data_IF_595855594940
#
_entry.id   IF_595855594940
#
_cell.length_a   1.000
_cell.length_b   1.000
_cell.length_c   1.000
_cell.angle_alpha   90.00
_cell.angle_beta   90.00
_cell.angle_gamma   90.00
#
_symmetry.space_group_name_H-M   'P 1'
#
loop_
_entity.id
_entity.type
_entity.pdbx_description
1 polymer ?
#
# COMPACT_ATOMS: atom_id res chain seq x y z
N UNK A 1 -13.82 -39.88 -85.18
CA UNK A 1 -13.16 -39.33 -86.03
C UNK A 1 -12.36 -38.05 -85.99
N UNK A 2 -11.39 -37.86 -86.16
CA UNK A 2 -10.44 -36.63 -86.90
C UNK A 2 -10.63 -35.83 -85.38
N UNK A 3 -9.24 -35.41 -84.99
CA UNK A 3 -8.26 -34.31 -85.45
C UNK A 3 -8.24 -33.13 -83.75
N UNK A 4 -7.70 -32.92 -83.09
CA UNK A 4 -6.04 -32.59 -83.15
C UNK A 4 -6.29 -31.22 -83.59
N UNK A 5 -5.97 -30.07 -82.55
CA UNK A 5 -4.69 -28.90 -82.45
C UNK A 5 -4.39 -27.82 -81.43
N UNK A 6 -3.58 -28.50 -80.97
CA UNK A 6 -2.66 -27.51 -79.75
C UNK A 6 -3.37 -26.25 -79.73
N UNK A 7 -2.59 -26.32 -78.02
CA UNK A 7 -1.50 -25.09 -77.65
C UNK A 7 -1.63 -23.45 -77.62
N UNK A 8 -1.73 -23.20 -76.20
CA UNK A 8 -1.36 -22.40 -75.78
C UNK A 8 -1.31 -22.30 -74.18
N UNK A 9 -0.08 -22.82 -73.88
CA UNK A 9 0.84 -22.37 -72.56
C UNK A 9 0.86 -20.97 -72.40
N UNK A 10 0.25 -20.30 -71.05
CA UNK A 10 1.28 -19.22 -70.45
C UNK A 10 1.13 -18.96 -68.73
N UNK A 11 1.97 -19.28 -67.97
CA UNK A 11 2.05 -19.41 -66.84
C UNK A 11 1.80 -17.82 -66.21
N UNK A 12 1.41 -17.63 -65.21
CA UNK A 12 1.39 -17.29 -63.97
C UNK A 12 1.15 -17.40 -62.83
N UNK A 13 1.85 -18.06 -62.65
CA UNK A 13 2.02 -18.62 -61.15
C UNK A 13 2.25 -17.21 -60.10
N UNK A 14 1.36 -17.07 -59.47
CA UNK A 14 1.64 -15.68 -58.23
C UNK A 14 1.52 -16.78 -56.95
N UNK A 15 2.49 -17.15 -56.73
CA UNK A 15 2.83 -18.04 -55.63
C UNK A 15 3.34 -16.82 -54.67
N UNK A 16 2.21 -15.70 -53.81
CA UNK A 16 2.52 -15.01 -52.83
C UNK A 16 2.59 -16.05 -51.63
N UNK A 17 3.81 -16.69 -51.15
CA UNK A 17 3.84 -17.22 -50.08
C UNK A 17 3.75 -15.44 -48.78
N UNK A 18 2.69 -15.35 -48.70
CA UNK A 18 2.14 -14.54 -47.19
C UNK A 18 3.00 -15.34 -46.41
N UNK A 19 3.59 -14.97 -45.36
CA UNK A 19 3.91 -15.32 -44.07
C UNK A 19 2.46 -15.08 -43.29
N UNK A 20 2.15 -16.01 -42.74
CA UNK A 20 1.20 -15.67 -41.74
C UNK A 20 2.40 -15.40 -40.61
N UNK A 21 1.97 -14.08 -40.40
CA UNK A 21 1.95 -13.11 -39.28
C UNK A 21 0.78 -13.90 -38.56
N UNK A 22 1.51 -15.10 -37.26
CA UNK A 22 0.92 -14.69 -35.75
C UNK A 22 0.35 -13.64 -35.77
N UNK A 23 -0.14 -12.87 -35.94
CA UNK A 23 -1.35 -12.03 -34.89
C UNK A 23 -1.76 -12.47 -33.66
N UNK A 24 -0.26 -12.59 -32.74
CA UNK A 24 -0.37 -13.01 -30.95
C UNK A 24 -1.63 -12.76 -30.89
N UNK A 25 -2.38 -12.91 -30.16
CA UNK A 25 -3.25 -12.72 -29.24
C UNK A 25 -3.23 -11.39 -28.90
N UNK A 26 -4.27 -10.92 -29.01
CA UNK A 26 -4.51 -9.48 -28.40
C UNK A 26 -3.96 -9.86 -26.93
N UNK A 27 -2.35 -9.08 -26.75
CA UNK A 27 -2.31 -9.07 -25.17
C UNK A 27 -3.52 -8.52 -24.39
N UNK A 28 -4.19 -8.87 -23.73
CA UNK A 28 -5.08 -8.62 -22.62
C UNK A 28 -4.37 -8.00 -21.48
N UNK A 29 -3.33 -7.31 -21.79
CA UNK A 29 -2.26 -6.52 -21.13
C UNK A 29 -3.13 -4.85 -20.86
N UNK A 30 -3.65 -3.94 -20.28
CA UNK A 30 -4.06 -2.82 -20.40
C UNK A 30 -3.25 -1.72 -20.17
N UNK A 31 -2.21 -1.74 -19.70
CA UNK A 31 -0.42 -1.42 -19.63
C UNK A 31 0.32 -1.35 -20.52
N UNK A 32 0.05 -2.05 -22.15
CA UNK A 32 1.19 -2.46 -22.74
C UNK A 32 1.58 -1.26 -23.42
N UNK A 33 0.79 0.17 -23.95
CA UNK A 33 1.41 1.01 -24.29
C UNK A 33 0.73 2.39 -23.02
N UNK A 34 1.49 2.49 -22.10
CA UNK A 34 1.29 3.17 -21.16
C UNK A 34 1.60 4.39 -21.30
N UNK A 35 1.72 5.42 -21.62
CA UNK A 35 2.50 6.54 -21.20
C UNK A 35 1.62 7.83 -19.97
N UNK A 36 2.49 8.53 -20.08
CA UNK A 36 1.91 9.40 -18.98
C UNK A 36 2.47 11.30 -18.96
N UNK A 37 1.58 11.59 -18.46
CA UNK A 37 2.09 13.09 -18.17
C UNK A 37 1.91 13.40 -16.56
N UNK A 38 3.11 14.44 -15.64
CA UNK A 38 3.21 14.90 -14.64
C UNK A 38 2.90 16.51 -14.43
N UNK A 39 1.85 16.73 -13.42
CA UNK A 39 1.50 18.01 -13.13
C UNK A 39 2.50 18.10 -11.15
N UNK A 40 2.46 19.33 -11.19
CA UNK A 40 2.72 19.31 -9.69
C UNK A 40 1.64 20.38 -9.28
N UNK A 41 0.79 20.25 -8.44
CA UNK A 41 0.11 21.22 -7.51
C UNK A 41 0.57 21.73 -6.08
N UNK A 42 0.64 22.84 -5.96
CA UNK A 42 0.86 23.45 -4.18
C UNK A 42 -0.46 23.33 -3.61
N UNK A 43 -0.18 23.39 -2.84
CA UNK A 43 -1.52 23.58 -1.38
C UNK A 43 -1.42 24.80 -1.19
N UNK A 44 -1.99 26.00 -0.93
CA UNK A 44 -2.38 27.11 -0.46
C UNK A 44 -2.33 27.00 1.19
N UNK A 45 -1.24 27.35 1.70
CA UNK A 45 -1.75 27.16 3.64
C UNK A 45 -2.71 28.74 4.29
N UNK A 46 -2.13 29.37 3.02
CA UNK A 46 -3.17 31.10 3.70
C UNK A 46 -1.85 31.59 4.26
N UNK A 47 -2.21 31.89 5.79
CA UNK A 47 -1.36 32.78 6.60
C UNK A 47 -0.75 31.87 7.76
N UNK A 48 -1.01 30.33 7.31
CA UNK A 48 -0.74 29.22 8.32
C UNK A 48 0.25 28.78 7.54
N UNK A 49 1.11 27.84 8.66
CA UNK A 49 2.08 26.60 7.95
C UNK A 49 1.65 25.10 8.46
N UNK A 50 1.99 24.27 6.89
CA UNK A 50 1.38 23.10 7.06
C UNK A 50 2.62 22.26 7.65
N UNK A 51 3.27 21.78 8.68
CA UNK A 51 4.20 21.61 9.08
C UNK A 51 4.76 19.66 8.49
N UNK A 52 5.25 19.66 7.38
CA UNK A 52 5.86 18.76 6.42
C UNK A 52 6.94 17.94 7.22
N UNK A 53 7.84 17.75 8.23
CA UNK A 53 8.76 17.42 9.05
C UNK A 53 8.35 15.91 9.12
N UNK A 54 7.17 15.33 9.12
CA UNK A 54 6.95 14.19 8.87
C UNK A 54 6.15 13.42 7.61
N UNK A 55 6.73 14.27 7.13
CA UNK A 55 5.52 14.03 5.22
C UNK A 55 4.31 13.82 5.85
N UNK A 56 3.52 13.32 5.05
CA UNK A 56 2.48 12.51 5.19
C UNK A 56 1.79 11.02 6.09
N UNK A 57 2.98 11.20 7.20
CA UNK A 57 2.84 10.02 7.70
C UNK A 57 1.32 9.69 8.63
N UNK A 58 1.27 10.79 9.63
CA UNK A 58 -0.20 10.76 9.93
C UNK A 58 -1.32 11.54 9.06
N UNK A 59 -1.58 11.12 7.93
CA UNK A 59 -2.35 11.35 7.30
C UNK A 59 -3.55 10.33 6.81
N UNK A 60 -4.87 10.79 6.39
CA UNK A 60 -6.04 10.04 5.51
C UNK A 60 -6.58 10.57 4.90
N UNK A 61 -7.31 10.49 3.95
CA UNK A 61 -8.56 10.96 2.99
C UNK A 61 -9.61 10.72 3.27
N UNK A 62 -10.71 11.56 2.96
CA UNK A 62 -12.31 11.31 2.82
C UNK A 62 -12.60 10.10 1.64
N UNK A 63 -13.39 9.58 2.00
CA UNK A 63 -13.96 8.50 1.26
C UNK A 63 -14.48 8.85 -0.62
N UNK A 64 -14.45 10.33 -0.50
CA UNK A 64 -14.35 10.86 -1.94
C UNK A 64 -13.26 11.47 -2.19
N UNK A 65 -12.20 11.19 -1.75
CA UNK A 65 -10.75 11.87 -1.81
C UNK A 65 -10.72 13.48 -2.64
N UNK A 66 -11.05 14.38 -1.41
CA UNK A 66 -11.30 15.75 -1.93
C UNK A 66 -10.85 16.59 -0.53
N UNK A 67 -10.54 15.91 0.34
CA UNK A 67 -10.13 16.25 1.90
C UNK A 67 -8.83 15.35 2.15
N UNK A 68 -7.55 15.72 2.63
CA UNK A 68 -6.52 15.42 3.15
C UNK A 68 -6.96 15.80 4.94
N UNK A 69 -6.78 14.73 5.39
CA UNK A 69 -6.48 15.48 7.04
C UNK A 69 -5.35 14.69 7.37
N UNK A 70 -4.36 15.85 7.89
CA UNK A 70 -3.05 15.38 8.62
C UNK A 70 -3.13 15.92 9.94
N UNK A 71 -2.47 14.83 10.75
CA UNK A 71 -2.06 15.40 12.18
C UNK A 71 -1.08 15.17 12.40
N UNK A 72 -0.67 16.49 12.78
CA UNK A 72 1.41 17.26 13.42
C UNK A 72 1.25 17.14 14.76
N UNK A 73 1.47 16.25 15.17
CA UNK A 73 1.51 15.67 16.64
C UNK A 73 2.65 16.62 17.38
N UNK A 74 3.47 17.35 17.03
CA UNK A 74 3.92 18.44 17.36
C UNK A 74 3.38 19.57 17.88
N UNK A 75 2.08 19.63 16.66
CA UNK A 75 1.04 20.88 17.61
C UNK A 75 0.37 20.27 18.28
N UNK A 76 -0.10 19.13 17.95
CA UNK A 76 -1.08 18.53 18.59
C UNK A 76 -2.87 19.05 17.98
N UNK A 77 -2.28 19.35 16.49
CA UNK A 77 -3.97 19.21 15.89
C UNK A 77 -4.10 18.42 14.39
N UNK A 78 -5.18 18.49 14.17
CA UNK A 78 -5.40 18.15 12.57
C UNK A 78 -5.71 19.16 11.61
N UNK A 79 -4.94 18.99 10.64
CA UNK A 79 -5.14 19.84 9.29
C UNK A 79 -5.67 19.37 8.51
N UNK A 80 -7.11 20.51 8.26
CA UNK A 80 -7.97 19.63 7.32
C UNK A 80 -7.68 20.21 5.81
N UNK A 81 -7.31 19.63 4.66
CA UNK A 81 -6.70 19.86 3.60
C UNK A 81 -7.65 20.15 2.39
N UNK A 82 -8.45 21.36 1.67
CA UNK A 82 -9.35 20.85 0.86
C UNK A 82 -8.25 20.44 -0.47
N UNK A 83 -8.93 19.63 -1.68
CA UNK A 83 -7.78 19.17 -2.26
C UNK A 83 -8.74 19.28 -3.61
N UNK A 84 -9.91 20.13 -3.80
CA UNK A 84 -10.86 20.32 -4.74
C UNK A 84 -10.30 22.15 -4.95
N UNK A 85 -9.97 22.86 -3.69
CA UNK A 85 -9.32 24.35 -3.76
C UNK A 85 -7.55 24.45 -3.57
N UNK A 86 -7.50 23.10 -3.65
CA UNK A 86 -6.39 23.13 -2.84
C UNK A 86 -5.93 24.27 -1.85
N UNK A 87 -6.33 24.12 -0.44
CA UNK A 87 -6.00 25.19 0.12
C UNK A 87 -6.07 24.77 1.77
N UNK A 88 -5.39 25.10 3.02
CA UNK A 88 -6.11 24.70 4.22
C UNK A 88 -7.20 25.42 4.69
N UNK A 89 -7.81 24.65 5.42
CA UNK A 89 -9.33 24.68 5.61
C UNK A 89 -9.20 25.79 7.12
N UNK A 90 -8.47 25.03 7.80
CA UNK A 90 -8.54 24.54 9.03
C UNK A 90 -7.87 23.99 9.95
N UNK A 91 -7.13 24.13 10.70
CA UNK A 91 -6.42 23.57 12.25
C UNK A 91 -7.53 23.19 13.13
N UNK A 92 -7.80 22.32 13.57
CA UNK A 92 -8.51 21.59 14.40
C UNK A 92 -7.27 21.31 15.69
N UNK A 93 -7.52 21.82 17.07
CA UNK A 93 -6.84 21.53 18.23
C UNK A 93 -7.02 20.25 18.56
N UNK A 94 -6.31 19.40 19.48
CA UNK A 94 -6.36 17.94 20.39
C UNK A 94 -6.09 18.24 21.29
N UNK A 95 -6.49 17.71 22.57
CA UNK A 95 -6.07 17.45 23.69
C UNK A 95 -4.83 16.24 23.61
N UNK A 96 -3.91 16.56 24.62
CA UNK A 96 -2.45 15.29 24.68
C UNK A 96 -3.04 14.78 25.62
N UNK A 97 -3.28 14.59 26.56
CA UNK A 97 -3.62 14.63 27.99
C UNK A 97 -4.94 14.48 28.31
N UNK A 98 -5.55 13.90 29.23
CA UNK A 98 -6.74 13.82 29.81
C UNK A 98 -7.78 12.87 29.21
N UNK A 99 -8.99 12.72 29.28
CA UNK A 99 -9.97 11.77 29.06
C UNK A 99 -9.87 12.11 27.34
N UNK A 100 -9.91 13.00 26.97
CA UNK A 100 -9.67 13.27 25.62
C UNK A 100 -8.34 13.34 24.72
N UNK A 101 -7.34 12.90 25.20
CA UNK A 101 -5.86 12.80 24.90
C UNK A 101 -6.22 11.82 24.09
N UNK A 102 -4.88 12.56 23.17
CA UNK A 102 -4.52 11.52 21.91
C UNK A 102 -3.13 10.88 21.92
N UNK A 103 -2.41 11.33 23.20
CA UNK A 103 -1.20 10.67 23.64
C UNK A 103 -0.32 10.84 23.22
N UNK A 104 1.15 10.20 22.71
CA UNK A 104 2.37 10.42 22.07
C UNK A 104 2.85 9.76 21.32
N UNK A 105 3.90 9.52 20.58
CA UNK A 105 4.04 8.42 19.80
C UNK A 105 2.92 8.07 18.94
N UNK A 106 2.24 8.76 18.11
CA UNK A 106 1.33 8.23 17.40
C UNK A 106 1.80 7.38 16.44
N UNK A 107 1.51 6.52 16.17
CA UNK A 107 1.71 5.55 15.08
C UNK A 107 0.68 5.52 13.79
N UNK A 108 -0.49 5.33 13.62
CA UNK A 108 -1.00 5.96 12.46
C UNK A 108 -2.79 6.98 12.64
N UNK A 109 -2.98 7.52 11.72
CA UNK A 109 -4.56 8.24 11.87
C UNK A 109 -5.34 7.43 10.70
N UNK A 110 -6.03 6.84 11.17
CA UNK A 110 -6.83 5.97 10.04
C UNK A 110 -8.74 7.02 10.11
N UNK A 111 -9.22 7.76 8.94
CA UNK A 111 -10.62 7.93 8.96
C UNK A 111 -11.61 6.95 9.33
N UNK A 112 -12.05 6.38 10.05
CA UNK A 112 -13.22 4.93 10.09
C UNK A 112 -14.50 5.49 9.75
N UNK A 113 -15.03 6.76 10.00
CA UNK A 113 -15.99 7.28 9.22
C UNK A 113 -16.10 9.12 8.71
N UNK A 114 -16.97 9.29 8.10
CA UNK A 114 -16.95 10.84 7.64
C UNK A 114 -16.55 11.79 8.81
N UNK A 115 -16.94 11.53 10.05
CA UNK A 115 -17.02 12.93 11.22
C UNK A 115 -16.05 12.05 12.32
N UNK A 116 -15.07 10.57 12.58
CA UNK A 116 -14.79 10.08 13.40
C UNK A 116 -12.76 9.27 12.38
N UNK A 117 -12.30 9.73 13.54
CA UNK A 117 -10.83 9.23 13.16
C UNK A 117 -10.41 8.14 14.68
N UNK A 118 -9.37 6.78 14.28
CA UNK A 118 -8.85 6.01 14.95
C UNK A 118 -7.63 6.80 15.14
N UNK A 119 -7.41 6.67 16.12
CA UNK A 119 -5.74 7.28 16.61
C UNK A 119 -5.27 6.27 17.09
N UNK A 120 -3.78 5.42 16.61
CA UNK A 120 -3.60 4.71 17.38
C UNK A 120 -1.84 4.96 18.00
N UNK A 121 -1.43 4.37 19.32
CA UNK A 121 -0.09 4.52 19.61
C UNK A 121 0.33 2.42 19.49
N UNK A 122 1.81 2.84 19.83
CA UNK A 122 1.91 1.46 20.40
C UNK A 122 0.63 1.02 21.46
N UNK A 123 0.42 1.42 22.28
CA UNK A 123 0.11 1.33 23.65
C UNK A 123 -1.41 1.68 23.96
N UNK A 124 -2.00 2.40 23.00
CA UNK A 124 -3.39 2.90 23.00
C UNK A 124 -3.99 3.23 21.98
N UNK A 125 -5.18 3.11 21.77
CA UNK A 125 -5.68 3.58 20.89
C UNK A 125 -7.30 3.62 21.12
N UNK A 126 -8.00 4.97 20.38
CA UNK A 126 -9.12 5.45 20.32
C UNK A 126 -9.77 5.83 19.36
N UNK A 127 -11.09 6.03 19.07
CA UNK A 127 -12.42 6.81 18.11
C UNK A 127 -12.32 8.19 18.62
N UNK A 128 -11.81 9.39 18.04
CA UNK A 128 -12.09 10.77 18.15
C UNK A 128 -12.91 11.44 17.13
N UNK A 129 -13.80 12.35 17.17
CA UNK A 129 -14.35 13.43 16.60
C UNK A 129 -13.73 14.55 15.89
N UNK A 130 -13.93 15.22 14.96
CA UNK A 130 -13.52 16.37 14.63
C UNK A 130 -13.66 17.70 15.69
N UNK A 131 -14.02 17.33 16.91
CA UNK A 131 -14.46 18.14 18.20
C UNK A 131 -13.20 17.63 19.14
N UNK A 132 -12.01 16.82 19.31
CA UNK A 132 -11.25 16.62 19.82
C UNK A 132 -11.52 15.43 20.64
N UNK A 133 -13.13 14.98 20.71
CA UNK A 133 -13.93 14.38 21.97
C UNK A 133 -13.46 12.71 21.62
N UNK A 134 -12.88 12.26 22.20
CA UNK A 134 -13.04 10.65 22.51
C UNK A 134 -14.54 10.08 22.48
N UNK A 135 -14.54 9.24 21.91
CA UNK A 135 -15.73 8.42 21.68
C UNK A 135 -15.53 7.17 22.51
N UNK A 136 -14.51 6.31 22.05
CA UNK A 136 -14.54 4.83 22.16
C UNK A 136 -12.86 4.90 22.75
N UNK A 137 -12.22 3.71 23.55
CA UNK A 137 -11.09 3.69 23.65
C UNK A 137 -10.99 2.35 23.40
N UNK A 138 -10.00 1.64 22.50
CA UNK A 138 -10.31 0.87 21.41
C UNK A 138 -8.87 -0.62 22.22
N UNK A 139 -9.13 -1.61 23.02
CA UNK A 139 -8.29 -2.25 23.71
C UNK A 139 -7.88 -3.36 22.78
N UNK A 140 -6.45 -4.03 22.60
CA UNK A 140 -6.95 -5.78 22.34
C UNK A 140 -6.59 -6.49 23.54
N UNK A 141 -6.60 -6.55 24.54
CA UNK A 141 -6.44 -7.52 25.69
C UNK A 141 -6.42 -8.91 25.30
N UNK A 142 -5.96 -9.62 25.41
CA UNK A 142 -5.77 -11.12 25.23
C UNK A 142 -6.65 -11.34 25.81
N UNK A 143 -7.36 -10.85 27.49
CA UNK A 143 -7.68 -11.29 27.89
C UNK A 143 -9.29 -11.05 27.94
N UNK A 144 -9.44 -10.09 27.19
CA UNK A 144 -10.74 -9.55 26.90
C UNK A 144 -11.22 -10.16 25.37
N UNK A 145 -10.85 -10.86 24.34
CA UNK A 145 -11.04 -11.26 23.53
C UNK A 145 -10.94 -12.68 23.12
N UNK A 146 -12.51 -13.04 23.20
CA UNK A 146 -13.00 -14.43 23.64
C UNK A 146 -12.94 -15.03 21.85
N UNK A 147 -11.41 -16.10 22.09
CA UNK A 147 -11.61 -17.49 21.40
C UNK A 147 -10.20 -17.22 20.49
N UNK A 148 -9.13 -15.82 21.06
CA UNK A 148 -7.78 -15.64 20.74
C UNK A 148 -7.04 -15.85 21.95
N UNK A 149 -6.39 -17.00 21.56
CA UNK A 149 -5.46 -17.41 22.98
C UNK A 149 -3.35 -17.43 22.60
N UNK A 150 -2.85 -17.06 23.88
CA UNK A 150 -1.66 -16.87 23.13
C UNK A 150 -1.36 -16.01 22.55
N UNK A 151 -1.45 -15.17 22.21
CA UNK A 151 -1.21 -14.31 21.05
C UNK A 151 -1.44 -12.58 21.43
N UNK A 152 0.39 -12.34 21.10
CA UNK A 152 0.46 -10.48 21.01
C UNK A 152 -0.37 -9.75 19.94
N UNK A 153 -1.44 -9.27 20.49
CA UNK A 153 -2.58 -8.17 19.63
C UNK A 153 -1.63 -6.53 20.22
N UNK A 154 -1.55 -5.98 19.01
CA UNK A 154 -0.96 -5.01 19.06
C UNK A 154 -1.64 -3.82 18.46
N UNK A 155 -1.96 -2.62 19.18
CA UNK A 155 -2.82 -1.62 18.53
C UNK A 155 -2.07 -1.39 17.43
N UNK A 156 -0.94 -0.63 17.17
CA UNK A 156 0.15 -0.30 16.05
C UNK A 156 -0.37 -1.26 14.83
N UNK A 157 -0.70 -2.34 14.53
CA UNK A 157 -1.19 -3.02 13.67
C UNK A 157 -2.59 -3.20 13.36
N UNK A 158 -3.55 -2.29 14.26
CA UNK A 158 -4.34 -2.37 14.20
C UNK A 158 -5.98 -2.41 13.02
N UNK A 159 -6.37 -2.21 11.93
CA UNK A 159 -7.51 -1.58 11.45
C UNK A 159 -9.18 -2.18 11.82
N UNK A 160 -9.78 -0.96 11.70
CA UNK A 160 -11.32 -1.09 11.75
C UNK A 160 -11.67 -0.88 10.84
N UNK A 161 -12.73 -1.15 10.11
CA UNK A 161 -13.91 -1.57 9.86
C UNK A 161 -14.50 -0.68 9.36
N UNK A 162 -15.15 0.31 8.43
CA UNK A 162 -15.81 1.76 8.44
C UNK A 162 -16.41 1.49 9.19
N UNK A 163 -17.56 0.51 8.95
CA UNK A 163 -18.64 0.17 10.13
C UNK A 163 -19.14 0.00 11.30
N UNK A 164 -17.24 0.35 11.84
CA UNK A 164 -16.83 0.14 13.04
C UNK A 164 -16.87 -1.58 13.70
N UNK A 165 -17.86 -2.61 13.09
CA UNK A 165 -18.05 -3.70 13.60
C UNK A 165 -16.77 -5.26 13.36
N UNK A 166 -15.63 -4.55 12.64
CA UNK A 166 -14.88 -5.53 12.73
C UNK A 166 -13.48 -5.10 13.20
N UNK A 167 -12.23 -5.42 13.91
CA UNK A 167 -11.00 -5.37 13.96
C UNK A 167 -10.27 -6.35 13.34
N UNK A 168 -9.32 -5.97 12.32
CA UNK A 168 -8.43 -6.92 11.95
C UNK A 168 -7.01 -6.76 12.56
N UNK A 169 -5.97 -7.38 12.28
CA UNK A 169 -4.93 -7.05 13.35
C UNK A 169 -3.92 -8.47 12.61
N UNK A 170 -2.80 -9.14 12.36
CA UNK A 170 -1.55 -9.31 11.96
C UNK A 170 -1.15 -9.84 13.61
N UNK A 171 -1.51 -10.80 14.19
CA UNK A 171 -0.83 -11.10 15.84
C UNK A 171 0.66 -11.06 15.97
N UNK A 172 1.90 -11.30 16.42
CA UNK A 172 2.67 -10.53 17.27
C UNK A 172 3.60 -9.33 17.44
N UNK A 173 5.01 -9.07 17.73
CA UNK A 173 5.61 -7.92 17.61
C UNK A 173 6.48 -8.29 16.61
N UNK A 174 7.15 -6.90 16.32
CA UNK A 174 8.36 -6.23 15.53
C UNK A 174 9.28 -6.48 16.74
N UNK A 175 9.28 -6.80 17.77
CA UNK A 175 10.24 -6.39 18.52
C UNK A 175 10.35 -8.30 19.41
N UNK A 176 9.64 -9.12 19.08
CA UNK A 176 9.73 -11.10 19.48
C UNK A 176 10.85 -11.29 18.27
N UNK A 177 10.94 -12.47 18.63
CA UNK A 177 11.16 -13.19 17.55
C UNK A 177 9.75 -14.35 16.81
N UNK A 178 10.22 -13.89 15.67
CA UNK A 178 8.77 -13.88 14.59
C UNK A 178 8.14 -15.27 14.93
N UNK A 179 6.71 -15.21 15.09
CA UNK A 179 6.38 -16.58 14.57
C UNK A 179 6.45 -17.00 13.27
N UNK A 180 6.22 -18.50 13.19
CA UNK A 180 7.06 -19.23 11.93
C UNK A 180 6.18 -19.09 10.83
N UNK A 181 4.59 -18.78 11.25
CA UNK A 181 3.33 -18.68 10.38
C UNK A 181 2.67 -17.20 10.24
N UNK A 182 1.95 -16.73 9.62
CA UNK A 182 1.43 -15.36 9.79
C UNK A 182 0.02 -15.66 9.75
N UNK A 183 -0.65 -15.28 10.76
CA UNK A 183 -2.47 -15.33 10.90
C UNK A 183 -2.57 -14.04 10.76
N UNK A 184 -3.97 -14.10 10.19
CA UNK A 184 -4.58 -12.69 10.64
C UNK A 184 -5.71 -13.16 12.12
N UNK A 185 -5.94 -11.99 13.13
CA UNK A 185 -6.70 -12.13 13.73
C UNK A 185 -7.65 -11.35 13.26
N UNK A 186 -9.28 -11.64 13.34
CA UNK A 186 -10.26 -11.19 12.99
C UNK A 186 -11.44 -10.93 14.35
N UNK A 187 -11.69 -10.04 14.81
CA UNK A 187 -12.45 -10.06 15.74
C UNK A 187 -13.89 -9.09 15.91
N UNK A 188 -14.87 -9.37 16.56
CA UNK A 188 -15.74 -8.64 16.25
C UNK A 188 -15.98 -7.47 17.53
N UNK A 189 -16.28 -6.58 17.05
CA UNK A 189 -16.06 -5.01 17.54
C UNK A 189 -17.15 -5.02 19.22
N UNK A 190 -18.27 -5.60 18.88
CA UNK A 190 -19.47 -5.46 20.01
C UNK A 190 -19.48 -6.95 20.97
N UNK A 191 -18.85 -8.18 20.11
CA UNK A 191 -19.36 -9.60 21.04
C UNK A 191 -17.71 -9.73 21.91
N UNK A 192 -16.78 -9.25 21.17
CA UNK A 192 -15.12 -9.42 21.22
C UNK A 192 -14.67 -10.95 20.99
N UNK A 193 -15.75 -11.70 20.21
CA UNK A 193 -15.42 -12.96 19.60
C UNK A 193 -14.50 -12.79 18.21
N UNK A 194 -12.95 -13.38 19.24
CA UNK A 194 -11.61 -13.09 17.59
C UNK A 194 -11.70 -14.35 17.15
N UNK A 195 -11.60 -14.75 16.27
CA UNK A 195 -10.68 -15.58 15.48
C UNK A 195 -9.24 -15.94 14.67
N UNK A 196 -8.74 -17.00 14.63
CA UNK A 196 -7.21 -16.68 14.01
C UNK A 196 -7.51 -17.41 12.46
N UNK A 197 -7.43 -16.84 11.84
CA UNK A 197 -7.25 -17.35 9.85
C UNK A 197 -5.90 -17.52 9.78
N UNK A 198 -5.64 -18.71 9.30
CA UNK A 198 -4.13 -18.86 8.25
C UNK A 198 -3.94 -17.78 7.45
N UNK A 199 -3.00 -17.54 7.03
CA UNK A 199 -2.65 -16.42 5.68
C UNK A 199 -0.64 -17.35 5.30
N UNK A 200 -0.52 -17.63 5.11
CA UNK A 200 0.45 -19.02 4.60
C UNK A 200 1.09 -18.31 3.29
N UNK A 201 0.43 -17.91 2.66
CA UNK A 201 1.00 -16.74 1.63
C UNK A 201 1.96 -15.33 2.18
N UNK A 202 1.47 -14.76 3.45
CA UNK A 202 1.85 -14.06 3.41
C UNK A 202 3.57 -14.26 4.58
N UNK A 203 3.41 -15.79 5.30
CA UNK A 203 4.73 -16.22 5.73
C UNK A 203 6.39 -15.75 5.56
N UNK A 204 6.11 -15.31 4.11
CA UNK A 204 7.35 -14.72 3.27
C UNK A 204 7.76 -13.62 4.28
N UNK A 205 6.80 -12.55 4.53
CA UNK A 205 7.10 -11.47 4.62
C UNK A 205 7.79 -10.68 6.42
N UNK A 206 7.08 -12.46 7.00
CA UNK A 206 7.65 -12.47 8.50
C UNK A 206 8.92 -12.65 8.36
N UNK A 207 9.53 -13.59 7.61
CA UNK A 207 11.04 -13.75 7.40
C UNK A 207 11.76 -12.24 6.90
N UNK A 208 11.26 -10.73 6.47
CA UNK A 208 11.90 -9.94 6.29
C UNK A 208 11.60 -9.27 7.37
N UNK A 209 12.70 -9.45 8.23
CA UNK A 209 12.89 -8.63 9.99
C UNK A 209 13.79 -9.19 10.50
N UNK A 210 14.33 -7.54 10.75
CA UNK A 210 15.92 -7.75 11.41
C UNK A 210 15.72 -6.50 12.17
N UNK A 211 16.92 -6.95 13.39
CA UNK A 211 17.22 -5.93 14.36
C UNK A 211 18.68 -5.23 14.34
N UNK A 212 19.21 -4.25 14.96
CA UNK A 212 19.77 -3.67 15.38
C UNK A 212 20.03 -3.77 16.53
N UNK A 213 21.00 -4.02 17.38
CA UNK A 213 20.98 -3.90 18.97
C UNK A 213 22.41 -3.12 19.46
N UNK A 214 22.69 -2.32 20.31
CA UNK A 214 23.68 -1.88 20.73
C UNK A 214 23.86 -1.46 21.69
N UNK A 215 24.13 -1.88 22.90
CA UNK A 215 23.68 -1.71 24.53
C UNK A 215 22.66 -1.78 24.72
N UNK A 216 21.64 -0.75 24.63
CA UNK A 216 20.17 -0.75 25.40
C UNK A 216 19.12 -0.05 23.82
N UNK A 217 19.95 0.21 22.69
CA UNK A 217 19.31 0.96 21.88
C UNK A 217 18.85 -0.51 20.95
N UNK A 218 17.68 -0.18 20.29
CA UNK A 218 17.51 -1.51 19.60
C UNK A 218 16.83 -1.00 18.55
N UNK A 219 17.09 -1.15 17.13
CA UNK A 219 16.66 -0.82 16.08
C UNK A 219 15.81 -1.45 15.25
N UNK A 220 14.65 -1.20 14.83
CA UNK A 220 14.10 -3.03 14.28
C UNK A 220 13.71 -2.18 12.75
N UNK A 221 14.02 -3.05 11.86
CA UNK A 221 13.37 -3.18 10.20
C UNK A 221 12.48 -4.43 9.73
N UNK A 222 11.58 -4.10 9.60
CA UNK A 222 10.41 -4.86 9.17
C UNK A 222 9.87 -4.62 8.10
N UNK A 223 9.43 -5.51 6.83
CA UNK A 223 8.60 -5.37 6.11
C UNK A 223 6.88 -5.28 6.75
N UNK A 224 6.45 -4.79 5.56
CA UNK A 224 5.02 -4.22 6.22
C UNK A 224 3.75 -5.41 5.32
N UNK A 225 2.70 -5.38 6.30
CA UNK A 225 1.56 -6.35 6.25
C UNK A 225 0.80 -4.59 5.60
N UNK A 226 -0.49 -4.46 4.63
CA UNK A 226 -1.39 -3.60 4.70
C UNK A 226 -2.59 -4.50 4.77
N UNK A 227 -3.05 -3.64 6.24
CA UNK A 227 -4.57 -3.83 5.89
C UNK A 227 -5.36 -2.87 5.23
N UNK A 228 -6.34 -3.02 4.39
CA UNK A 228 -6.89 -1.95 3.49
C UNK A 228 -8.63 -2.29 3.88
N UNK A 229 -9.38 -1.68 3.42
CA UNK A 229 -10.82 -1.68 2.95
C UNK A 229 -11.13 -0.74 2.05
N UNK A 230 -12.08 -1.33 1.45
CA UNK A 230 -12.48 -0.62 -0.03
C UNK A 230 -14.47 -1.02 -0.09
N UNK A 231 -15.12 -0.31 -0.44
CA UNK A 231 -16.15 -0.79 -0.68
C UNK A 231 -17.06 -1.85 0.00
N UNK A 232 -17.02 -1.76 1.51
CA UNK A 232 -17.20 -2.92 2.94
C UNK A 232 -16.67 -4.20 2.35
N UNK A 233 -15.02 -4.16 1.61
CA UNK A 233 -14.51 -5.81 1.06
C UNK A 233 -13.28 -4.99 2.11
N UNK A 234 -12.55 -6.16 2.96
CA UNK A 234 -11.23 -5.82 3.34
C UNK A 234 -10.31 -6.98 2.81
N UNK A 235 -8.95 -6.25 2.77
CA UNK A 235 -8.19 -6.95 1.65
C UNK A 235 -6.46 -7.10 2.53
N UNK A 236 -5.89 -7.70 2.19
CA UNK A 236 -4.34 -7.69 3.04
C UNK A 236 -3.55 -7.92 2.30
N UNK A 237 -2.99 -7.47 2.03
CA UNK A 237 -1.44 -7.00 0.64
C UNK A 237 0.16 -7.25 1.84
N UNK A 238 1.09 -7.43 1.13
CA UNK A 238 2.16 -7.68 1.49
C UNK A 238 3.51 -6.46 1.05
N UNK A 239 4.57 -6.18 1.48
CA UNK A 239 5.70 -5.62 0.39
C UNK A 239 6.38 -6.55 -0.09
N UNK A 240 6.30 -7.58 0.57
CA UNK A 240 7.49 -8.99 0.36
C UNK A 240 6.67 -9.87 -1.27
N UNK A 241 5.20 -9.86 -1.33
CA UNK A 241 4.45 -10.64 -1.88
C UNK A 241 3.45 -9.78 -2.76
N UNK A 242 3.18 -10.19 -4.22
CA UNK A 242 2.07 -9.91 -5.20
C UNK A 242 0.84 -10.30 -4.57
N UNK A 243 1.07 -11.45 -3.89
CA UNK A 243 -0.36 -11.95 -3.27
C UNK A 243 -1.05 -10.88 -2.62
N UNK A 244 -2.26 -11.54 -3.23
CA UNK A 244 -3.60 -10.67 -1.87
C UNK A 244 -4.63 -11.20 -1.53
N UNK A 245 -5.22 -11.35 -0.28
CA UNK A 245 -5.69 -11.84 0.59
C UNK A 245 -7.02 -11.03 0.20
N UNK A 246 -8.37 -11.41 0.32
CA UNK A 246 -9.75 -10.73 0.65
C UNK A 246 -10.39 -12.11 2.00
N UNK A 247 -11.34 -10.71 2.61
CA UNK A 247 -11.92 -11.85 3.83
C UNK A 247 -13.34 -11.18 3.32
N UNK A 248 -13.96 -11.96 3.99
CA UNK A 248 -15.33 -12.12 3.80
C UNK A 248 -15.68 -12.19 5.93
N UNK A 249 -15.98 -11.20 6.64
CA UNK A 249 -16.26 -11.75 7.71
C UNK A 249 -17.20 -12.19 8.60
N UNK A 250 -18.14 -12.16 7.91
CA UNK A 250 -19.50 -12.83 7.58
C UNK A 250 -19.61 -14.13 7.97
N UNK A 251 -18.92 -15.02 6.65
CA UNK A 251 -18.83 -16.01 6.23
C UNK A 251 -17.10 -16.96 7.10
N UNK A 252 -16.13 -15.95 7.44
CA UNK A 252 -14.93 -16.44 7.80
C UNK A 252 -14.16 -16.63 6.61
N UNK A 253 -14.42 -16.39 4.93
CA UNK A 253 -14.22 -17.05 3.70
C UNK A 253 -12.93 -16.25 3.57
N UNK A 254 -11.53 -16.84 3.71
CA UNK A 254 -10.38 -16.44 3.00
C UNK A 254 -10.52 -16.55 1.37
N UNK A 255 -9.99 -16.25 0.51
CA UNK A 255 -9.62 -15.83 -0.55
C UNK A 255 -8.90 -15.64 -1.28
N UNK A 256 -7.46 -16.22 -1.51
CA UNK A 256 -6.03 -16.06 -2.07
C UNK A 256 -6.47 -15.20 -3.63
N UNK A 257 -5.26 -14.49 -3.86
CA UNK A 257 -5.17 -14.26 -5.31
C UNK A 257 -3.85 -14.40 -5.37
N UNK A 258 -3.01 -14.63 -6.59
CA UNK A 258 -2.11 -15.02 -6.68
C UNK A 258 -2.03 -15.32 -8.42
N UNK A 259 -0.64 -14.35 -9.08
CA UNK A 259 -0.57 -13.82 -10.01
C UNK A 259 0.90 -15.04 -10.62
N UNK A 260 0.99 -14.79 -12.10
CA UNK A 260 2.00 -15.01 -12.60
C UNK A 260 2.34 -13.32 -13.24
N UNK A 261 3.42 -12.94 -12.71
CA UNK A 261 3.89 -11.83 -12.95
C UNK A 261 4.80 -12.12 -14.48
N UNK A 262 4.69 -11.09 -15.51
CA UNK A 262 6.16 -10.99 -16.34
C UNK A 262 6.66 -9.99 -16.17
N UNK A 263 6.71 -9.21 -15.67
CA UNK A 263 7.32 -7.77 -15.39
C UNK A 263 8.28 -7.78 -13.85
N UNK A 264 7.47 -7.54 -12.76
CA UNK A 264 8.00 -8.12 -11.77
C UNK A 264 7.88 -9.13 -10.85
N UNK A 265 9.00 -9.10 -10.37
CA UNK A 265 9.10 -10.21 -9.37
C UNK A 265 8.10 -11.25 -8.29
N UNK A 266 7.84 -12.15 -8.55
CA UNK A 266 6.43 -12.20 -7.95
C UNK A 266 6.78 -12.14 -6.13
N UNK A 267 8.05 -12.34 -5.84
CA UNK A 267 7.65 -12.06 -4.20
C UNK A 267 9.84 -11.60 -4.05
N UNK A 268 10.17 -11.23 -2.82
CA UNK A 268 11.70 -11.02 -2.17
C UNK A 268 12.30 -12.24 -2.12
N UNK A 269 13.43 -12.62 -2.99
CA UNK A 269 14.03 -14.28 -3.08
C UNK A 269 15.00 -14.46 -2.08
N UNK A 270 15.36 -13.62 -1.62
CA UNK A 270 16.61 -13.35 -0.27
C UNK A 270 16.19 -13.06 0.74
N UNK A 271 15.58 -13.86 1.81
CA UNK A 271 15.70 -13.17 3.14
C UNK A 271 16.89 -12.62 3.38
N UNK A 272 16.99 -12.07 4.92
CA UNK A 272 18.07 -11.63 5.79
C UNK A 272 18.78 -12.53 6.15
N UNK A 273 20.12 -12.89 6.14
CA UNK A 273 21.12 -13.63 6.55
C UNK A 273 21.09 -14.07 7.94
N UNK A 274 20.71 -13.34 9.06
CA UNK A 274 20.45 -13.10 10.97
C UNK A 274 19.12 -12.30 10.82
N UNK A 275 18.72 -12.35 12.09
CA UNK A 275 17.17 -11.55 12.67
C UNK A 275 18.19 -10.11 13.53
N UNK A 276 19.56 -10.67 13.93
CA UNK A 276 19.87 -9.56 14.61
C UNK A 276 21.25 -9.30 14.38
N UNK A 277 21.60 -8.43 14.58
CA UNK A 277 22.90 -7.47 14.49
C UNK A 277 23.46 -6.48 15.03
N UNK A 278 25.07 -6.70 15.55
CA UNK A 278 25.37 -5.65 16.50
C UNK A 278 26.37 -4.88 16.18
N UNK A 279 26.76 -5.42 14.32
CA UNK A 279 27.47 -3.87 13.93
C UNK A 279 26.43 -3.12 12.88
N UNK A 280 26.59 -2.02 12.79
CA UNK A 280 25.52 -1.40 12.32
C UNK A 280 25.83 -0.94 10.81
N UNK A 281 27.30 -0.91 10.14
CA UNK A 281 27.20 -1.45 9.02
C UNK A 281 26.66 -2.31 8.15
N UNK A 282 27.04 -3.52 8.74
CA UNK A 282 26.38 -4.92 8.22
C UNK A 282 24.93 -4.28 8.59
N UNK A 283 24.33 -3.94 9.74
CA UNK A 283 22.90 -4.44 9.60
C UNK A 283 22.03 -3.27 8.31
N UNK A 284 22.89 -2.22 8.03
CA UNK A 284 22.49 -0.96 6.96
C UNK A 284 22.71 -1.69 5.75
N UNK A 285 23.67 -2.36 5.40
CA UNK A 285 23.78 -3.63 4.12
C UNK A 285 23.02 -4.53 4.14
N UNK A 286 22.43 -4.97 5.54
CA UNK A 286 21.49 -6.16 4.90
C UNK A 286 19.92 -5.54 4.67
N UNK A 287 19.65 -4.20 5.06
CA UNK A 287 18.63 -3.13 5.02
C UNK A 287 18.41 -2.78 3.38
N UNK A 288 19.50 -2.62 2.81
CA UNK A 288 20.00 -1.82 1.49
C UNK A 288 19.78 -3.09 0.35
N UNK A 289 20.17 -4.48 1.15
CA UNK A 289 19.87 -5.69 0.11
C UNK A 289 18.49 -5.64 0.65
N UNK A 290 17.77 -5.59 1.94
CA UNK A 290 16.15 -6.15 1.39
C UNK A 290 15.18 -5.10 0.43
N UNK A 291 16.02 -4.20 0.45
CA UNK A 291 14.98 -2.55 -0.20
C UNK A 291 15.44 -2.87 -2.26
N UNK A 292 16.54 -3.39 -2.14
CA UNK A 292 17.02 -3.89 -3.96
C UNK A 292 16.51 -4.91 -4.22
N UNK A 293 15.04 -5.46 -3.58
CA UNK A 293 14.28 -6.87 -4.02
C UNK A 293 12.86 -6.09 -4.12
N UNK A 294 12.09 -6.63 -5.08
CA UNK A 294 11.05 -6.57 -5.14
C UNK A 294 10.30 -5.71 -3.78
N UNK A 295 10.00 -4.09 -4.05
CA UNK A 295 8.75 -4.21 -2.85
C UNK A 295 7.51 -3.61 -3.29
N UNK A 296 6.36 -4.12 -3.00
CA UNK A 296 4.90 -3.36 -3.69
C UNK A 296 4.76 -2.82 -1.98
N UNK A 297 3.79 -2.03 -2.53
CA UNK A 297 2.88 -1.04 -1.68
C UNK A 297 1.53 -1.95 -1.22
N UNK A 298 0.23 -0.92 -0.75
CA UNK A 298 -1.26 -1.91 -0.65
C UNK A 298 -1.69 -0.98 -2.07
N UNK A 299 -3.12 -1.64 -1.78
CA UNK A 299 -3.69 -1.37 -3.39
C UNK A 299 -4.31 0.06 -3.22
N UNK A 300 -4.76 0.54 -4.28
CA UNK A 300 -5.11 2.13 -4.64
C UNK A 300 -6.40 2.16 -5.40
N UNK A 301 -7.34 2.19 -5.19
CA UNK A 301 -8.42 2.39 -5.95
C UNK A 301 -8.64 3.08 -6.74
N UNK A 302 -9.10 3.34 -8.08
CA UNK A 302 -9.33 4.41 -9.07
C UNK A 302 -11.02 4.25 -9.44
N UNK A 303 -11.83 4.84 -8.25
CA UNK A 303 -13.20 5.42 -8.74
C UNK A 303 -14.09 5.33 -10.19
N UNK A 304 -12.60 5.86 -11.18
CA UNK A 304 -12.76 6.68 -12.15
C UNK A 304 -13.19 5.25 -13.72
N UNK A 305 -12.23 4.37 -13.22
CA UNK A 305 -12.18 3.14 -13.87
C UNK A 305 -12.53 1.80 -13.30
N UNK A 306 -13.21 1.88 -11.73
CA UNK A 306 -13.33 0.84 -11.62
C UNK A 306 -12.33 -0.12 -11.11
N UNK A 307 -10.72 0.12 -10.87
CA UNK A 307 -9.97 -0.51 -10.62
C UNK A 307 -9.14 -0.38 -9.41
N UNK A 308 -8.33 -1.72 -9.03
CA UNK A 308 -7.28 -1.71 -8.14
C UNK A 308 -5.62 -1.18 -9.34
N UNK A 309 -4.77 -0.60 -8.54
CA UNK A 309 -3.62 -0.17 -9.13
C UNK A 309 -3.10 -0.45 -7.78
N UNK A 310 -1.56 -1.25 -8.18
CA UNK A 310 -0.58 -1.73 -6.57
C UNK A 310 1.03 -1.57 -7.76
N UNK A 311 1.71 -0.18 -6.92
CA UNK A 311 2.88 -0.36 -7.21
C UNK A 311 4.08 -1.53 -6.54
N UNK A 312 5.01 -1.68 -7.64
CA UNK A 312 5.74 -2.11 -6.59
C UNK A 312 7.51 -1.55 -7.17
N UNK A 313 8.09 -1.89 -6.38
CA UNK A 313 9.30 -1.06 -6.62
C UNK A 313 10.69 -1.91 -6.47
N UNK A 314 11.98 -1.72 -7.12
CA UNK A 314 13.07 -2.28 -6.53
C UNK A 314 14.24 -1.19 -6.19
N UNK A 315 14.60 -0.73 -5.47
CA UNK A 315 16.21 -0.04 -5.13
C UNK A 315 17.02 -0.34 -5.73
N UNK A 316 17.61 0.76 -6.55
CA UNK A 316 18.58 0.65 -7.09
C UNK A 316 19.54 1.76 -6.81
N UNK A 317 20.61 1.08 -5.79
CA UNK A 317 21.34 1.99 -4.59
C UNK A 317 22.30 2.33 -6.17
N UNK A 318 22.74 3.83 -5.92
CA UNK A 318 23.81 4.55 -6.30
C UNK A 318 25.28 3.85 -6.19
N UNK A 319 25.71 3.81 -7.51
CA UNK A 319 27.29 3.48 -7.35
C UNK A 319 28.12 4.45 -6.72
N UNK A 320 27.63 5.64 -7.02
CA UNK A 320 27.97 6.75 -7.08
C UNK A 320 28.40 7.55 -5.64
N UNK A 321 28.98 7.76 -5.06
CA UNK A 321 28.76 8.11 -3.66
C UNK A 321 28.51 9.96 -3.90
N UNK A 322 27.38 10.29 -3.07
CA UNK A 322 26.49 11.59 -3.51
C UNK A 322 24.85 11.35 -4.40
N UNK A 323 25.26 10.64 -5.32
CA UNK A 323 24.17 10.41 -6.06
C UNK A 323 22.80 9.92 -5.46
N UNK A 324 21.71 10.61 -5.92
CA UNK A 324 20.34 9.30 -5.38
C UNK A 324 20.30 8.18 -5.92
N UNK A 325 19.64 7.31 -5.11
CA UNK A 325 19.57 6.29 -5.23
C UNK A 325 17.87 5.95 -6.34
N UNK A 326 17.88 5.49 -7.08
CA UNK A 326 17.04 5.44 -8.32
C UNK A 326 16.12 3.55 -7.88
N UNK A 327 14.99 4.04 -8.25
CA UNK A 327 14.27 2.43 -8.62
C UNK A 327 13.47 2.31 -9.26
N UNK A 328 13.25 0.82 -9.91
CA UNK A 328 13.02 0.48 -11.04
C UNK A 328 11.26 0.45 -10.45
N UNK A 329 10.49 1.00 -11.43
CA UNK A 329 9.01 0.91 -10.68
C UNK A 329 7.84 0.52 -11.78
N UNK A 330 7.46 -0.85 -10.85
CA UNK A 330 6.50 -1.67 -11.56
C UNK A 330 4.91 -0.93 -11.61
N UNK A 331 4.18 -1.19 -12.21
CA UNK A 331 2.46 -1.19 -12.31
C UNK A 331 1.78 -1.99 -12.67
N UNK A 332 0.76 -2.43 -11.47
CA UNK A 332 -0.34 -3.71 -11.30
C UNK A 332 -1.53 -3.14 -11.65
N UNK A 333 -2.14 -3.43 -12.90
CA UNK A 333 -3.36 -3.19 -12.80
C UNK A 333 -4.33 -4.12 -13.03
N UNK A 334 -5.72 -4.36 -11.73
CA UNK A 334 -6.68 -5.14 -11.15
C UNK A 334 -8.05 -4.87 -11.45
N UNK A 335 -8.72 -5.78 -11.94
CA UNK A 335 -10.26 -5.09 -12.06
C UNK A 335 -10.75 -5.22 -10.61
N UNK A 336 -12.16 -5.15 -10.46
CA UNK A 336 -12.44 -5.56 -8.97
C UNK A 336 -12.81 -6.24 -8.38
N UNK A 337 -12.79 -7.66 -9.62
CA UNK A 337 -13.49 -9.02 -8.90
C UNK A 337 -11.33 -9.20 -8.40
N UNK A 338 -10.37 -8.15 -8.48
CA UNK A 338 -8.82 -8.49 -9.01
C UNK A 338 -8.78 -9.61 -9.46
N UNK A 339 -9.06 -9.99 -11.10
CA UNK A 339 -8.04 -10.15 -12.09
C UNK A 339 -7.07 -8.89 -12.46
N UNK A 340 -5.69 -9.66 -12.52
CA UNK A 340 -5.14 -8.98 -13.58
C UNK A 340 -5.18 -8.97 -14.74
N UNK A 341 -4.92 -7.38 -15.20
CA UNK A 341 -6.00 -6.81 -16.11
C UNK A 341 -4.45 -6.33 -17.02
N UNK A 342 -3.52 -5.96 -16.05
CA UNK A 342 -2.31 -4.99 -16.83
C UNK A 342 -0.99 -5.28 -15.54
N UNK A 343 0.20 -5.33 -16.37
CA UNK A 343 1.21 -4.89 -16.26
C UNK A 343 2.25 -4.55 -16.58
N UNK A 344 3.10 -3.42 -15.72
CA UNK A 344 4.66 -3.01 -16.93
C UNK A 344 5.20 -2.48 -15.97
N UNK A 345 6.38 -2.20 -16.30
CA UNK A 345 7.75 -1.36 -16.00
C UNK A 345 7.57 0.16 -16.46
N UNK A 346 7.29 1.08 -15.46
CA UNK A 346 7.14 2.50 -15.94
C UNK A 346 9.01 2.83 -16.02
N UNK A 347 9.60 2.75 -16.97
CA UNK A 347 10.63 3.07 -17.49
C UNK A 347 11.18 4.82 -16.99
N UNK A 348 10.23 6.04 -16.97
CA UNK A 348 10.82 6.88 -17.18
C UNK A 348 10.58 7.38 -15.57
N UNK A 349 10.01 6.44 -14.70
CA UNK A 349 9.61 6.83 -13.10
C UNK A 349 10.81 6.23 -12.13
N UNK A 350 12.27 7.32 -11.80
CA UNK A 350 13.02 6.88 -11.04
C UNK A 350 12.64 6.55 -9.68
N UNK A 351 11.30 6.59 -9.02
CA UNK A 351 11.26 6.58 -7.58
C UNK A 351 9.73 6.38 -7.81
N UNK A 352 9.41 5.92 -6.26
CA UNK A 352 8.01 5.17 -6.11
C UNK A 352 7.46 6.29 -5.30
N UNK A 353 5.95 6.65 -5.90
CA UNK A 353 5.60 7.64 -5.61
C UNK A 353 5.03 7.69 -3.80
N UNK A 354 5.14 8.44 -3.42
CA UNK A 354 4.85 8.62 -2.34
C UNK A 354 3.34 9.49 -1.76
N UNK A 355 2.87 8.58 -0.71
CA UNK A 355 1.67 8.73 -0.42
C UNK A 355 0.69 8.48 -1.71
N UNK A 356 0.46 7.46 -2.28
CA UNK A 356 -0.09 7.73 -3.50
C UNK A 356 -1.87 7.13 -3.14
N UNK A 357 -2.37 8.33 -4.14
CA UNK A 357 -4.12 7.96 -4.04
C UNK A 357 -4.61 8.52 -5.07
N UNK A 358 -5.88 7.68 -6.08
CA UNK A 358 -6.53 8.10 -7.33
C UNK A 358 -7.36 9.13 -6.80
N UNK A 359 -7.66 10.38 -7.89
CA UNK A 359 -8.52 11.26 -7.46
C UNK A 359 -8.39 12.00 -8.96
N UNK A 360 -9.85 11.96 -9.33
CA UNK A 360 -10.68 12.64 -10.93
C UNK A 360 -9.68 12.04 -11.53
N UNK A 361 -9.64 10.25 -11.47
CA UNK A 361 -9.04 9.59 -12.27
C UNK A 361 -7.21 9.67 -12.72
N UNK A 362 -6.38 10.10 -12.31
CA UNK A 362 -5.31 10.60 -12.14
C UNK A 362 -4.93 9.94 -10.42
N UNK A 363 -3.16 9.48 -10.88
CA UNK A 363 -2.61 9.09 -9.29
C UNK A 363 -1.73 10.46 -9.07
N UNK A 364 -2.25 11.18 -7.65
CA UNK A 364 -1.78 12.02 -6.92
C UNK A 364 -1.04 11.31 -5.63
N UNK A 365 0.28 12.21 -5.71
CA UNK A 365 2.05 11.30 -4.92
C UNK A 365 1.77 12.85 -4.59
N UNK A 366 2.11 12.47 -3.20
CA UNK A 366 3.02 13.48 -1.85
C UNK A 366 4.43 13.89 -2.58
N UNK A 367 4.39 15.63 -2.92
CA UNK A 367 6.00 16.00 -2.79
C UNK A 367 5.79 17.61 -1.55
N UNK A 368 7.52 17.73 -1.17
CA UNK A 368 7.87 18.78 -0.79
C UNK A 368 8.18 19.45 -1.77
N UNK A 369 7.44 20.94 -1.92
CA UNK A 369 7.95 21.85 -2.94
C UNK A 369 8.10 23.16 -2.42
N UNK A 370 9.29 23.37 -1.77
CA UNK A 370 9.84 24.36 -1.46
C UNK A 370 9.57 24.49 0.26
N UNK A 371 9.20 23.68 0.88
CA UNK A 371 8.69 23.44 2.29
C UNK A 371 7.30 23.68 2.18
N UNK A 372 6.60 23.29 1.26
CA UNK A 372 5.11 23.80 0.95
C UNK A 372 4.34 22.21 0.51
N UNK A 373 3.06 22.07 0.94
CA UNK A 373 2.22 21.03 0.38
C UNK A 373 2.37 20.92 -1.27
N UNK A 374 2.86 20.26 -1.28
CA UNK A 374 2.40 19.75 -3.08
C UNK A 374 2.00 18.27 -3.63
N UNK A 375 1.49 18.37 -4.48
CA UNK A 375 1.10 17.10 -5.21
C UNK A 375 1.65 16.47 -6.45
N UNK A 376 2.49 15.46 -7.06
CA UNK A 376 2.75 15.07 -7.97
C UNK A 376 1.65 14.59 -8.75
N UNK A 377 0.65 14.97 -9.94
CA UNK A 377 -0.23 14.38 -10.79
C UNK A 377 0.34 13.83 -11.88
N UNK A 378 0.13 12.50 -11.73
CA UNK A 378 0.23 11.53 -12.67
C UNK A 378 -1.12 11.09 -13.42
N UNK A 379 -0.97 11.43 -15.10
CA UNK A 379 -2.51 10.96 -15.91
C UNK A 379 -1.42 9.98 -16.75
N UNK A 380 -2.07 8.67 -16.34
CA UNK A 380 -2.13 7.70 -16.81
C UNK A 380 -2.58 7.08 -18.56
N UNK A 381 -2.31 7.43 -19.87
CA UNK A 381 -3.46 6.89 -21.05
C UNK A 381 -2.49 5.71 -21.16
N UNK A 382 -3.65 4.37 -21.35
CA UNK A 382 -3.72 3.42 -21.47
C UNK A 382 -5.03 2.94 -22.04
#
# INVERSE_FOLDING_TARGET
MKNLISLSLIILLFSCSGKEENESSPSNNILEDLTFSVDTVVVDPGEEIIDLSNHLRLADLSSDHKKLYLFVEGENKLSVIDLDKLTLERKIPYEKEGPNGVGSFLWSLDLVSNDQFFLKTFNTAGIFDFQGIKHESVNLDEEEIIGIKGKTLQNNRLKLSEDLKWYYTVPGSDFNDGEPSVELALINSETKEGKILPIPAMDKTGLYKIAFKEGTMMQIYAEDYFLSEHSGNFYITSSVTSDIYTIDPETDSLTLYSYDLKYAPKYKSDPPSHSEFTDREAWRSEVEKMRSQITYGDLIWDDSKDYFFRIGSILVPSLVEDAPSKSKIFLLAFDKELNLIGETEIEEMDSAPEFPFFKDGKLWSFVNVEDELGFAIFDFNF
#
